data_IF_102527160050
#
_entry.id   IF_102527160050
#
_cell.length_a   1.000
_cell.length_b   1.000
_cell.length_c   1.000
_cell.angle_alpha   90.00
_cell.angle_beta   90.00
_cell.angle_gamma   90.00
#
_symmetry.space_group_name_H-M   'P 1'
#
loop_
_entity.id
_entity.type
_entity.pdbx_description
1 polymer ?
#
# COMPACT_ATOMS: atom_id res chain seq x y z
N UNK A 1 -23.60 5.67 -5.74
CA UNK A 1 -22.74 5.08 -5.97
C UNK A 1 -22.01 4.84 -4.34
N UNK A 2 -22.00 3.51 -3.90
CA UNK A 2 -21.22 4.00 -2.80
C UNK A 2 -19.77 4.13 -2.97
N UNK A 3 -19.22 5.15 -2.73
CA UNK A 3 -18.08 5.60 -3.78
C UNK A 3 -17.13 4.34 -2.63
N UNK A 4 -15.78 4.34 -3.38
CA UNK A 4 -15.12 2.68 -2.58
C UNK A 4 -14.25 4.01 -1.50
N UNK A 5 -13.91 3.07 -0.39
CA UNK A 5 -13.43 3.86 0.70
C UNK A 5 -11.90 3.67 0.64
N UNK A 6 -11.23 3.96 0.96
CA UNK A 6 -9.55 4.52 0.69
C UNK A 6 -8.80 3.65 2.01
N UNK A 7 -7.97 3.09 1.07
CA UNK A 7 -6.73 2.20 2.00
C UNK A 7 -5.25 2.84 1.89
N UNK A 8 -5.38 3.06 3.50
CA UNK A 8 -3.57 3.64 3.95
C UNK A 8 -2.68 2.55 4.63
N UNK A 9 -1.45 2.60 4.00
CA UNK A 9 -0.14 1.80 4.77
C UNK A 9 0.26 3.14 5.18
N UNK A 10 0.42 3.27 6.44
CA UNK A 10 1.55 3.96 6.86
C UNK A 10 2.14 3.28 8.07
N UNK A 11 3.55 3.81 7.26
CA UNK A 11 5.19 3.18 8.35
C UNK A 11 5.82 4.51 8.70
N UNK A 12 5.64 4.40 9.99
CA UNK A 12 6.10 5.21 10.89
C UNK A 12 7.81 4.28 11.52
N UNK A 13 9.07 4.95 10.67
CA UNK A 13 10.61 4.34 11.32
C UNK A 13 11.29 4.89 12.90
N UNK A 14 10.95 4.19 13.76
CA UNK A 14 12.11 4.84 14.53
C UNK A 14 13.37 3.42 15.22
N UNK A 15 13.83 4.16 14.71
CA UNK A 15 15.44 3.48 14.78
C UNK A 15 15.71 2.24 13.38
N UNK A 16 15.98 1.41 14.21
CA UNK A 16 15.86 -0.44 13.74
C UNK A 16 13.81 -0.74 13.42
N UNK A 17 13.33 -0.38 13.93
CA UNK A 17 12.21 -0.68 13.98
C UNK A 17 10.80 0.12 13.30
N UNK A 18 9.68 -0.52 12.76
CA UNK A 18 8.74 0.38 12.07
C UNK A 18 7.58 0.05 12.31
N UNK A 19 7.01 0.87 12.99
CA UNK A 19 5.71 0.69 13.66
C UNK A 19 4.36 1.16 12.22
N UNK A 20 3.53 0.28 11.83
CA UNK A 20 2.50 0.28 10.69
C UNK A 20 1.72 0.45 11.24
N UNK A 21 0.62 1.21 10.29
CA UNK A 21 -0.63 1.00 10.58
C UNK A 21 -1.43 1.00 9.44
N UNK A 22 -2.53 -0.16 8.95
CA UNK A 22 -3.28 -0.06 7.82
C UNK A 22 -4.54 0.87 8.34
N UNK A 23 -4.80 1.73 7.98
CA UNK A 23 -6.28 2.60 8.00
C UNK A 23 -6.68 2.70 6.97
N UNK A 24 -8.18 2.46 7.34
CA UNK A 24 -9.52 2.73 6.14
C UNK A 24 -10.45 3.86 6.02
N UNK A 25 -10.31 4.81 5.26
CA UNK A 25 -11.16 6.22 5.14
C UNK A 25 -12.54 5.46 4.52
N UNK A 26 -13.65 5.88 5.05
CA UNK A 26 -15.00 5.73 4.55
C UNK A 26 -15.00 6.07 2.91
N UNK A 27 -14.24 7.63 2.79
CA UNK A 27 -14.09 8.00 1.27
C UNK A 27 -12.87 8.43 1.54
N UNK A 28 -12.62 9.44 -0.14
CA UNK A 28 -11.16 9.35 -0.38
C UNK A 28 -10.58 10.19 0.58
N UNK A 29 -10.20 10.01 1.25
CA UNK A 29 -9.34 10.99 2.15
C UNK A 29 -7.72 11.36 1.74
N UNK A 30 -7.17 11.21 0.36
CA UNK A 30 -6.44 11.83 -0.03
C UNK A 30 -6.59 12.91 -0.97
N UNK A 31 -8.01 13.21 -1.06
CA UNK A 31 -8.86 14.23 -1.88
C UNK A 31 -8.66 15.53 -0.67
N UNK A 32 -8.79 15.14 -0.10
CA UNK A 32 -8.85 16.25 1.24
C UNK A 32 -10.50 16.31 1.43
N UNK A 33 -11.02 15.06 1.42
CA UNK A 33 -12.98 15.07 0.88
C UNK A 33 -13.38 14.20 2.58
N UNK A 34 -12.40 13.77 3.38
CA UNK A 34 -12.40 13.04 4.50
C UNK A 34 -11.63 13.63 5.13
N UNK A 35 -11.95 13.74 6.87
CA UNK A 35 -11.24 14.29 7.81
C UNK A 35 -9.75 13.00 7.62
N UNK A 36 -8.47 13.79 8.10
CA UNK A 36 -7.33 12.72 7.95
C UNK A 36 -7.57 11.73 9.58
N UNK A 37 -7.96 12.16 10.49
CA UNK A 37 -8.25 11.16 11.75
C UNK A 37 -9.68 10.24 11.84
N UNK A 38 -11.09 10.26 10.90
CA UNK A 38 -11.94 9.90 10.27
C UNK A 38 -10.94 8.33 9.99
N UNK A 39 -10.39 7.58 10.64
CA UNK A 39 -10.27 6.34 9.87
C UNK A 39 -10.28 5.31 11.38
N UNK A 40 -10.85 3.94 10.14
CA UNK A 40 -10.84 2.75 11.05
C UNK A 40 -9.14 1.83 11.43
N UNK A 41 -8.77 1.61 11.94
CA UNK A 41 -7.24 0.98 11.98
C UNK A 41 -7.62 -0.70 12.07
N UNK A 42 -7.39 -1.18 10.26
CA UNK A 42 -7.32 -2.80 10.27
C UNK A 42 -6.49 -3.30 10.69
N UNK A 43 -5.16 -2.74 10.61
CA UNK A 43 -4.21 -3.93 11.09
C UNK A 43 -2.80 -2.78 11.65
N UNK A 44 -2.25 -3.34 12.90
CA UNK A 44 -1.55 -2.15 13.53
C UNK A 44 -0.47 -3.79 14.08
N UNK A 45 1.27 -3.06 13.80
CA UNK A 45 1.95 -3.53 14.36
C UNK A 45 3.55 -2.89 14.55
N UNK A 46 4.41 -3.88 14.58
CA UNK A 46 5.88 -3.46 14.55
C UNK A 46 6.68 -4.34 13.93
N UNK A 47 7.74 -4.44 12.58
CA UNK A 47 8.47 -4.69 12.06
C UNK A 47 9.60 -3.99 12.32
N UNK A 48 10.79 -5.12 11.68
CA UNK A 48 12.05 -4.40 11.00
C UNK A 48 11.31 -3.71 9.75
N UNK A 49 12.15 -2.47 9.45
CA UNK A 49 12.24 -1.77 8.12
C UNK A 49 12.13 -2.76 6.99
N UNK A 50 13.13 -3.48 7.00
CA UNK A 50 13.80 -4.76 6.25
C UNK A 50 12.61 -5.77 5.69
N UNK A 51 11.77 -6.42 6.48
CA UNK A 51 10.36 -7.31 6.72
C UNK A 51 9.34 -6.27 6.35
N UNK A 52 9.45 -5.13 6.27
CA UNK A 52 8.13 -5.13 5.83
C UNK A 52 8.36 -4.68 4.04
N UNK A 53 9.69 -4.02 3.79
CA UNK A 53 10.40 -3.95 2.34
C UNK A 53 10.12 -5.39 2.11
N UNK A 54 10.70 -6.40 2.63
CA UNK A 54 10.31 -7.91 2.17
C UNK A 54 8.96 -7.83 1.69
N UNK A 55 7.77 -7.90 2.61
CA UNK A 55 6.79 -8.24 2.65
C UNK A 55 6.01 -7.47 0.89
N UNK A 56 6.24 -6.05 0.92
CA UNK A 56 5.86 -5.12 0.04
C UNK A 56 6.35 -5.99 -1.15
N UNK A 57 7.71 -6.19 -1.33
CA UNK A 57 8.43 -7.12 -2.74
C UNK A 57 7.30 -8.46 -2.88
N UNK A 58 7.33 -8.82 -1.64
CA UNK A 58 6.58 -10.27 -2.23
C UNK A 58 5.24 -10.22 -2.76
N UNK A 59 4.44 -9.00 -2.25
CA UNK A 59 3.17 -8.86 -2.91
C UNK A 59 3.33 -8.41 -3.73
N UNK A 60 3.98 -7.24 -4.04
CA UNK A 60 4.27 -6.62 -5.83
C UNK A 60 4.47 -7.77 -6.91
N UNK A 61 5.68 -8.91 -6.33
CA UNK A 61 5.51 -9.97 -7.31
C UNK A 61 4.65 -10.85 -7.28
N UNK A 62 4.02 -11.16 -6.37
CA UNK A 62 2.77 -12.03 -6.39
C UNK A 62 1.73 -11.09 -7.57
N UNK A 63 1.76 -9.77 -7.45
CA UNK A 63 0.62 -9.52 -8.41
C UNK A 63 1.19 -9.15 -9.96
N UNK A 64 2.65 -9.22 -9.75
CA UNK A 64 3.15 -9.19 -11.34
C UNK A 64 3.41 -10.31 -11.99
N UNK A 65 3.38 -12.03 -11.40
CA UNK A 65 3.47 -12.76 -11.97
C UNK A 65 1.67 -13.23 -12.11
N UNK A 66 1.00 -13.48 -11.18
CA UNK A 66 -0.27 -13.68 -11.58
C UNK A 66 -1.54 -12.57 -11.97
N UNK A 67 -1.25 -11.57 -12.12
CA UNK A 67 -1.81 -10.45 -12.85
C UNK A 67 -1.25 -9.92 -13.83
N UNK A 68 -0.04 -9.65 -13.55
CA UNK A 68 0.77 -8.74 -14.72
C UNK A 68 0.61 -7.80 -15.34
N UNK A 69 0.94 -6.35 -15.77
CA UNK A 69 1.35 -5.06 -15.70
C UNK A 69 0.03 -4.45 -16.51
N UNK A 70 -0.74 -5.33 -18.05
CA UNK A 70 -1.52 -5.15 -18.51
C UNK A 70 -3.14 -5.40 -17.93
N UNK A 71 -2.79 -6.47 -17.44
CA UNK A 71 -4.00 -6.44 -16.39
C UNK A 71 -4.24 -6.11 -15.12
N UNK A 72 -2.92 -5.10 -14.69
CA UNK A 72 -3.21 -4.75 -13.52
C UNK A 72 -3.99 -3.06 -13.99
N UNK A 73 -3.55 -2.43 -14.93
CA UNK A 73 -3.68 -1.50 -15.85
C UNK A 73 -5.35 -1.47 -16.28
N UNK A 74 -5.61 -2.77 -16.43
CA UNK A 74 -7.14 -2.58 -16.55
C UNK A 74 -8.29 -3.13 -15.10
N UNK A 75 -7.58 -3.27 -13.98
CA UNK A 75 -8.13 -3.59 -13.16
C UNK A 75 -8.47 -2.28 -11.91
N UNK A 76 -7.23 -1.42 -12.67
CA UNK A 76 -6.98 -0.46 -11.80
C UNK A 76 -7.30 1.09 -12.31
N UNK A 77 -7.28 0.92 -13.41
CA UNK A 77 -7.90 1.76 -14.63
C UNK A 77 -6.64 2.81 -14.75
N UNK A 78 -6.44 4.08 -13.50
CA UNK A 78 -5.95 5.15 -13.64
C UNK A 78 -4.27 4.54 -13.07
N UNK A 79 -4.16 3.75 -12.42
CA UNK A 79 -2.77 3.36 -11.90
C UNK A 79 -2.21 2.25 -12.74
N UNK A 80 -1.03 2.79 -13.19
CA UNK A 80 0.08 1.81 -14.12
C UNK A 80 0.61 0.54 -12.97
N UNK A 81 1.20 -1.04 -12.92
CA UNK A 81 1.54 -1.20 -12.06
C UNK A 81 3.12 -0.43 -12.27
N UNK A 82 3.88 -0.68 -10.69
CA UNK A 82 4.83 0.13 -10.31
C UNK A 82 5.96 -0.58 -10.54
N UNK A 83 6.45 -1.06 -12.07
CA UNK A 83 7.16 -1.46 -12.15
C UNK A 83 8.75 -1.19 -12.04
N UNK A 84 9.18 0.30 -11.95
CA UNK A 84 10.38 0.81 -11.51
C UNK A 84 10.63 0.34 -10.30
N UNK A 85 9.32 0.74 -9.12
CA UNK A 85 9.64 0.86 -8.03
C UNK A 85 10.18 -0.73 -7.37
N UNK A 86 9.07 -1.58 -8.10
CA UNK A 86 9.13 -2.94 -7.78
C UNK A 86 10.68 -3.82 -8.32
N UNK A 87 11.20 -3.58 -9.30
CA UNK A 87 12.69 -3.54 -9.49
C UNK A 87 13.81 -2.56 -8.58
N UNK A 88 13.14 -1.27 -8.17
CA UNK A 88 14.22 -1.20 -7.17
C UNK A 88 14.43 -2.38 -6.31
N UNK A 89 13.05 -2.30 -5.57
CA UNK A 89 12.66 -3.28 -4.31
C UNK A 89 13.33 -4.86 -4.54
N UNK A 90 12.87 -4.99 -5.48
CA UNK A 90 13.70 -6.81 -5.92
C UNK A 90 15.14 -6.51 -6.08
N UNK A 91 15.68 -5.65 -6.11
CA UNK A 91 17.35 -5.64 -5.96
C UNK A 91 17.81 -4.41 -5.10
N UNK A 92 17.05 -4.17 -3.87
CA UNK A 92 17.29 -4.00 -2.47
C UNK A 92 17.77 -5.38 -1.55
#
# INVERSE_FOLDING_TARGET
MDEPGELHLVVNVEKEKANYEVRWFNDWASWGMYSETDYRVLLKGTETTTGIVQQITKVLWEINQHIGPEKYKELWCEHEFPLQQFKKLANA
#
